data_IF_262612977197
#
_entry.id   IF_262612977197
#
_cell.length_a   1.000
_cell.length_b   1.000
_cell.length_c   1.000
_cell.angle_alpha   90.00
_cell.angle_beta   90.00
_cell.angle_gamma   90.00
#
_symmetry.space_group_name_H-M   'P 1'
#
loop_
_entity.id
_entity.type
_entity.pdbx_description
1 polymer ?
#
# COMPACT_ATOMS: atom_id res chain seq x y z
N UNK A 1 -13.79 20.78 11.00
CA UNK A 1 -13.27 21.47 10.21
C UNK A 1 -12.82 21.06 9.15
N UNK A 2 -13.38 22.03 7.97
CA UNK A 2 -13.91 22.08 6.85
C UNK A 2 -12.45 21.67 5.72
N UNK A 3 -13.06 20.50 4.86
CA UNK A 3 -12.07 20.62 4.14
C UNK A 3 -12.25 22.06 2.88
N UNK A 4 -11.50 22.67 3.00
CA UNK A 4 -11.20 23.80 2.26
C UNK A 4 -11.19 23.88 0.77
N UNK A 5 -11.70 24.22 -0.63
CA UNK A 5 -11.52 23.68 -1.71
C UNK A 5 -9.79 24.66 -2.18
N UNK A 6 -9.28 25.21 -1.41
CA UNK A 6 -8.12 25.37 -1.76
C UNK A 6 -6.91 24.26 -1.22
N UNK A 7 -7.48 23.88 -0.12
CA UNK A 7 -6.73 22.72 0.33
C UNK A 7 -6.85 21.34 -0.49
N UNK A 8 -7.84 20.98 -0.50
CA UNK A 8 -7.89 19.97 -1.99
C UNK A 8 -6.72 20.31 -3.00
N UNK A 9 -7.21 21.54 -3.75
CA UNK A 9 -6.26 22.28 -5.16
C UNK A 9 -5.14 22.11 -4.80
N UNK A 10 -4.06 22.40 -3.36
CA UNK A 10 -2.73 21.90 -2.69
C UNK A 10 -2.83 20.37 -3.04
N UNK A 11 -3.59 19.89 -2.48
CA UNK A 11 -3.41 18.16 -2.20
C UNK A 11 -3.20 17.59 -3.96
N UNK A 12 -4.26 18.06 -4.96
CA UNK A 12 -4.01 17.27 -6.10
C UNK A 12 -2.48 17.46 -6.68
N UNK A 13 -2.04 18.85 -6.31
CA UNK A 13 -1.30 19.51 -6.96
C UNK A 13 0.57 18.77 -6.87
N UNK A 14 0.21 18.60 -5.03
CA UNK A 14 1.38 17.67 -4.88
C UNK A 14 1.41 16.29 -5.72
N UNK A 15 0.37 15.66 -5.52
CA UNK A 15 0.16 14.04 -6.45
C UNK A 15 0.87 14.23 -7.72
N UNK A 16 0.29 15.17 -8.06
CA UNK A 16 0.62 15.56 -9.56
C UNK A 16 2.68 15.39 -9.87
N UNK A 17 2.85 16.15 -8.68
CA UNK A 17 4.37 16.21 -8.83
C UNK A 17 4.66 15.28 -8.25
N UNK A 18 4.29 14.15 -7.08
CA UNK A 18 5.52 13.25 -6.63
C UNK A 18 6.08 12.11 -7.20
N UNK A 19 7.03 11.81 -6.90
CA UNK A 19 7.91 10.61 -7.36
C UNK A 19 7.26 9.60 -8.55
N UNK A 20 7.80 8.66 -8.88
CA UNK A 20 7.04 8.10 -9.85
C UNK A 20 6.70 6.63 -9.24
N UNK A 21 7.95 6.50 -8.15
CA UNK A 21 7.43 5.50 -7.33
C UNK A 21 6.07 5.80 -6.26
N UNK A 22 5.60 6.95 -5.91
CA UNK A 22 4.77 7.01 -5.00
C UNK A 22 3.33 7.19 -5.45
N UNK A 23 3.84 7.26 -6.91
CA UNK A 23 2.42 7.57 -7.72
C UNK A 23 2.04 6.42 -8.53
N UNK A 24 2.87 4.89 -8.55
CA UNK A 24 2.72 4.13 -9.38
C UNK A 24 2.53 2.58 -7.88
N UNK A 25 2.43 3.41 -6.36
CA UNK A 25 2.30 2.87 -5.34
C UNK A 25 0.86 1.85 -4.70
N UNK A 26 0.86 0.31 -4.95
CA UNK A 26 0.05 -0.19 -4.76
C UNK A 26 -1.24 0.70 -3.88
N UNK A 27 -2.62 0.47 -3.90
CA UNK A 27 -3.85 0.56 -3.37
C UNK A 27 -4.81 -0.51 -3.27
N UNK A 28 -4.35 -1.47 -3.32
CA UNK A 28 -4.94 -2.67 -3.48
C UNK A 28 -4.12 -4.32 -2.94
N UNK A 29 -4.52 -4.95 -2.93
CA UNK A 29 -3.29 -6.05 -2.23
C UNK A 29 -3.15 -6.95 -3.75
N UNK A 30 -4.47 -7.21 -4.52
CA UNK A 30 -4.38 -7.44 -5.96
C UNK A 30 -3.63 -6.91 -6.81
N UNK A 31 -2.94 -5.05 -6.65
CA UNK A 31 -1.62 -4.35 -6.87
C UNK A 31 -0.87 -4.75 -7.16
N UNK A 32 -0.19 -5.93 -6.41
CA UNK A 32 1.04 -6.34 -5.82
C UNK A 32 1.87 -7.31 -6.98
N UNK A 33 2.61 -6.98 -7.62
CA UNK A 33 3.51 -8.13 -8.65
C UNK A 33 4.44 -8.46 -7.68
N UNK A 34 4.57 -10.01 -8.28
CA UNK A 34 5.79 -10.50 -7.29
C UNK A 34 5.45 -11.22 -6.54
N UNK A 35 4.54 -11.36 -5.75
CA UNK A 35 4.72 -11.50 -4.33
C UNK A 35 3.09 -12.30 -3.83
N UNK A 36 2.79 -13.25 -5.46
CA UNK A 36 1.67 -13.78 -5.38
C UNK A 36 1.45 -15.14 -4.56
N UNK A 37 3.17 -15.39 -3.88
CA UNK A 37 3.17 -16.43 -3.21
C UNK A 37 2.62 -16.37 -1.62
N UNK A 38 2.85 -15.11 -1.07
CA UNK A 38 2.30 -14.64 0.09
C UNK A 38 1.18 -13.53 0.21
N UNK A 39 0.72 -12.96 -1.03
CA UNK A 39 -0.49 -12.07 -1.04
C UNK A 39 -1.49 -12.72 -1.75
N UNK A 40 -1.48 -13.74 -2.56
CA UNK A 40 -2.33 -14.06 -3.47
C UNK A 40 -3.91 -14.85 -2.86
N UNK A 41 -5.01 -14.36 -3.34
CA UNK A 41 -6.29 -14.71 -3.08
C UNK A 41 -6.16 -15.99 -1.72
N UNK A 42 -5.86 -17.31 -2.04
CA UNK A 42 -5.80 -17.96 -1.44
C UNK A 42 -4.78 -18.65 0.34
N UNK A 43 -4.09 -17.08 0.12
CA UNK A 43 -2.82 -17.22 1.18
C UNK A 43 -2.97 -16.84 2.26
N UNK A 44 -2.55 -17.80 3.48
CA UNK A 44 -2.78 -17.43 4.81
C UNK A 44 -2.22 -15.71 5.30
N UNK A 45 -1.39 -15.31 4.74
CA UNK A 45 -0.99 -13.75 4.88
C UNK A 45 -2.34 -12.99 4.37
N UNK A 46 -2.53 -13.28 3.45
CA UNK A 46 -3.93 -12.39 2.88
C UNK A 46 -5.10 -12.66 3.71
N UNK A 47 -5.77 -14.01 3.80
CA UNK A 47 -6.42 -13.95 4.44
C UNK A 47 -6.63 -13.06 6.02
N UNK A 48 -5.26 -13.16 6.61
CA UNK A 48 -5.31 -12.97 8.15
C UNK A 48 -5.51 -11.21 7.87
N UNK A 49 -4.80 -10.58 6.33
CA UNK A 49 -4.99 -9.05 6.64
C UNK A 49 -6.40 -8.69 6.30
N UNK A 50 -7.52 -9.51 5.37
CA UNK A 50 -8.41 -9.32 5.10
C UNK A 50 -9.46 -9.69 6.37
N UNK A 51 -8.92 -10.40 7.15
CA UNK A 51 -9.93 -10.74 8.18
C UNK A 51 -9.45 -9.66 9.35
N UNK A 52 -8.50 -8.82 8.93
CA UNK A 52 -7.96 -7.77 10.53
C UNK A 52 -7.43 -8.38 11.69
N UNK A 53 -6.79 -9.61 11.51
CA UNK A 53 -6.66 -10.33 12.65
C UNK A 53 -4.96 -10.65 12.37
N UNK A 54 -4.17 -9.42 11.69
CA UNK A 54 -2.90 -9.45 12.18
C UNK A 54 -2.14 -8.65 12.87
N UNK A 55 -1.54 -9.02 13.92
CA UNK A 55 -1.27 -8.68 15.17
C UNK A 55 0.28 -7.31 14.65
N UNK A 56 1.50 -8.06 14.64
CA UNK A 56 2.37 -7.86 14.04
C UNK A 56 3.61 -8.55 12.98
N UNK A 57 4.10 -8.17 12.27
CA UNK A 57 4.70 -8.23 11.20
C UNK A 57 6.18 -7.81 11.05
N UNK A 58 6.79 -8.35 10.47
CA UNK A 58 8.18 -8.09 10.26
C UNK A 58 8.68 -7.99 8.94
N UNK A 59 8.24 -7.74 7.51
CA UNK A 59 8.90 -7.70 6.25
C UNK A 59 10.10 -7.64 5.94
N UNK A 60 10.76 -9.02 5.40
CA UNK A 60 12.26 -8.79 5.29
C UNK A 60 12.51 -8.91 3.60
N UNK A 61 13.39 -8.87 3.21
CA UNK A 61 13.64 -8.87 2.08
C UNK A 61 14.92 -7.80 0.87
N UNK A 62 14.81 -7.92 0.02
CA UNK A 62 16.60 -6.97 -0.85
C UNK A 62 15.62 -5.11 -1.53
N UNK A 63 16.32 -4.38 -1.68
CA UNK A 63 15.39 -3.17 -1.96
C UNK A 63 15.11 -3.15 -3.00
N UNK A 64 13.52 -2.61 -3.34
CA UNK A 64 11.79 -2.40 -4.02
C UNK A 64 11.29 -3.25 -4.05
N UNK A 65 11.48 -4.30 -3.43
CA UNK A 65 10.78 -5.58 -3.02
C UNK A 65 8.80 -5.34 -2.65
N UNK A 66 8.59 -3.88 -2.62
CA UNK A 66 7.43 -3.65 -2.31
C UNK A 66 6.71 -3.73 -0.66
N UNK A 67 8.40 -3.99 0.27
CA UNK A 67 7.84 -3.78 2.06
C UNK A 67 6.99 -2.87 1.91
N UNK A 68 7.39 -1.71 1.83
CA UNK A 68 7.00 -0.62 2.06
C UNK A 68 5.10 -0.15 1.39
N UNK A 69 5.36 -0.64 0.85
CA UNK A 69 4.23 -0.80 0.14
C UNK A 69 2.86 -1.30 0.51
N UNK A 70 3.69 -2.80 0.87
CA UNK A 70 2.83 -4.00 1.52
C UNK A 70 2.35 -3.57 2.68
N UNK A 71 3.30 -2.94 3.56
CA UNK A 71 2.86 -2.42 4.88
C UNK A 71 1.58 -1.64 4.56
N UNK A 72 1.76 -0.26 4.23
CA UNK A 72 0.84 0.64 3.86
C UNK A 72 -0.45 0.66 3.84
N UNK A 73 -0.69 -1.09 2.51
CA UNK A 73 -1.97 -1.44 2.50
C UNK A 73 -2.43 -2.26 3.64
N UNK A 74 -1.56 -2.63 4.83
CA UNK A 74 -2.01 -3.34 6.08
C UNK A 74 -2.63 -2.40 6.86
N UNK A 75 -1.97 -1.37 7.19
CA UNK A 75 -2.38 -0.62 8.08
C UNK A 75 -3.34 0.41 7.88
#
# INVERSE_FOLDING_TARGET
VTDDLFASAVGQRLARRAPLADRLRPVRLDDIVGQEHLVGAEKPLRRLIEEDRLSSVVLWGPPGTGKTSLARLIA
#
